data_IF_761085740366
#
_entry.id   IF_761085740366
#
_cell.length_a   1.000
_cell.length_b   1.000
_cell.length_c   1.000
_cell.angle_alpha   90.00
_cell.angle_beta   90.00
_cell.angle_gamma   90.00
#
_symmetry.space_group_name_H-M   'P 1'
#
loop_
_entity.id
_entity.type
_entity.pdbx_description
1 polymer ?
#
# COMPACT_ATOMS: atom_id res chain seq x y z
N UNK A 1 12.27 -12.73 -8.75
CA UNK A 1 11.04 -12.59 -8.77
C UNK A 1 10.69 -11.08 -7.64
N UNK A 2 11.65 -10.59 -6.75
CA UNK A 2 11.22 -9.21 -5.92
C UNK A 2 11.27 -8.34 -6.73
N UNK A 3 12.38 -8.36 -7.99
CA UNK A 3 12.01 -7.25 -8.74
C UNK A 3 10.51 -6.73 -9.02
N UNK A 4 9.99 -7.15 -9.79
CA UNK A 4 8.65 -7.40 -10.08
C UNK A 4 7.36 -6.54 -8.75
N UNK A 5 7.92 -7.57 -7.51
CA UNK A 5 6.99 -7.26 -6.61
C UNK A 5 7.13 -5.40 -6.73
N UNK A 6 8.18 -5.12 -6.23
CA UNK A 6 8.77 -3.52 -5.59
C UNK A 6 7.86 -2.95 -6.97
N UNK A 7 8.29 -3.23 -8.33
CA UNK A 7 7.81 -2.62 -9.66
C UNK A 7 6.40 -2.13 -9.43
N UNK A 8 5.63 -3.39 -9.43
CA UNK A 8 4.14 -3.36 -9.45
C UNK A 8 3.40 -2.76 -8.46
N UNK A 9 4.08 -2.72 -6.91
CA UNK A 9 3.65 -1.89 -5.90
C UNK A 9 3.27 -0.04 -5.98
N UNK A 10 4.67 -0.15 -6.20
CA UNK A 10 5.61 0.99 -6.78
C UNK A 10 4.11 1.49 -7.87
N UNK A 11 4.12 1.08 -8.95
CA UNK A 11 3.95 1.48 -10.19
C UNK A 11 2.05 1.72 -9.61
N UNK A 12 1.46 1.12 -9.08
CA UNK A 12 0.31 0.86 -7.81
C UNK A 12 0.06 2.53 -7.63
N UNK A 13 0.98 2.84 -6.84
CA UNK A 13 0.82 3.82 -5.54
C UNK A 13 0.99 5.66 -6.39
N UNK A 14 1.87 5.05 -7.60
CA UNK A 14 2.28 6.01 -8.28
C UNK A 14 0.47 6.30 -9.08
N UNK A 15 0.22 5.54 -9.85
CA UNK A 15 -0.97 5.50 -10.46
C UNK A 15 -2.09 6.37 -9.61
N UNK A 16 -2.65 5.93 -8.18
CA UNK A 16 -3.28 6.68 -7.72
C UNK A 16 -2.56 7.95 -6.84
N UNK A 17 -1.82 8.45 -6.73
CA UNK A 17 -0.90 9.53 -6.55
C UNK A 17 -1.41 10.62 -7.74
N UNK A 18 -0.94 10.37 -8.91
CA UNK A 18 -1.54 10.60 -10.19
C UNK A 18 -2.82 11.28 -10.37
N UNK A 19 -3.98 10.01 -9.64
CA UNK A 19 -5.24 9.88 -9.54
C UNK A 19 -5.70 11.98 -8.79
N UNK A 20 -5.07 11.38 -7.45
CA UNK A 20 -4.88 12.95 -6.62
C UNK A 20 -4.93 14.20 -7.23
N UNK A 21 -4.19 14.09 -8.36
CA UNK A 21 -3.61 15.18 -9.10
C UNK A 21 -4.98 15.93 -10.10
N UNK A 22 -6.12 15.08 -10.44
CA UNK A 22 -6.51 15.22 -11.19
C UNK A 22 -7.66 17.06 -11.08
N UNK A 23 -7.93 17.21 -10.00
CA UNK A 23 -8.54 18.97 -9.96
C UNK A 23 -7.63 19.61 -10.25
N UNK A 24 -6.30 19.53 -9.96
CA UNK A 24 -5.36 20.58 -10.21
C UNK A 24 -5.19 20.57 -11.77
N UNK A 25 -5.13 20.21 -12.24
CA UNK A 25 -4.67 19.73 -13.98
C UNK A 25 -5.81 20.44 -15.09
N UNK A 26 -7.02 19.97 -13.92
CA UNK A 26 -8.06 19.87 -15.16
C UNK A 26 -8.57 21.65 -15.15
N UNK A 27 -7.65 22.31 -14.86
CA UNK A 27 -7.84 23.89 -14.27
C UNK A 27 -7.35 24.60 -15.96
N UNK A 28 -5.63 23.10 -15.97
CA UNK A 28 -4.90 23.96 -17.27
C UNK A 28 -5.49 23.84 -18.13
N UNK A 29 -5.14 24.99 -19.44
CA UNK A 29 -5.58 25.37 -20.53
C UNK A 29 -4.90 24.17 -21.84
N UNK A 30 -4.17 24.21 -21.31
CA UNK A 30 -3.85 22.40 -22.23
C UNK A 30 -4.37 21.14 -22.20
N UNK A 31 -4.72 20.72 -23.18
CA UNK A 31 -5.20 19.50 -23.32
C UNK A 31 -4.47 18.29 -22.99
N UNK A 32 -3.29 18.47 -23.03
CA UNK A 32 -1.96 17.26 -22.60
C UNK A 32 -2.08 17.33 -21.48
N UNK A 33 -2.05 18.67 -20.80
CA UNK A 33 -2.17 18.59 -18.93
C UNK A 33 -3.16 17.89 -18.49
N UNK A 34 -4.24 18.08 -19.03
CA UNK A 34 -5.60 17.31 -18.31
C UNK A 34 -5.75 16.15 -18.22
N UNK A 35 -5.40 15.94 -19.24
CA UNK A 35 -5.36 14.10 -19.68
C UNK A 35 -4.25 13.57 -19.33
N UNK A 36 -2.63 14.22 -19.14
CA UNK A 36 -1.83 13.32 -18.45
C UNK A 36 -1.87 12.69 -17.11
N UNK A 37 -2.81 13.25 -16.05
CA UNK A 37 -2.74 12.52 -14.75
C UNK A 37 -3.43 11.06 -14.93
N UNK A 38 -4.64 10.79 -15.95
CA UNK A 38 -5.61 10.34 -16.11
C UNK A 38 -4.39 8.91 -17.25
N UNK A 39 -3.61 9.35 -18.25
CA UNK A 39 -2.73 8.76 -19.02
C UNK A 39 -1.79 7.60 -17.88
N UNK A 40 -1.20 8.33 -17.13
CA UNK A 40 -0.29 8.07 -15.75
C UNK A 40 -1.08 6.98 -14.61
N UNK A 41 -2.68 7.28 -14.60
CA UNK A 41 -3.24 6.42 -13.91
C UNK A 41 -3.09 4.93 -14.85
N UNK A 42 -3.84 5.26 -16.16
CA UNK A 42 -3.87 3.82 -16.55
C UNK A 42 -2.90 2.91 -16.77
N UNK A 43 -1.33 4.07 -17.37
CA UNK A 43 -0.31 3.12 -17.19
C UNK A 43 0.38 2.82 -16.17
N UNK A 44 -0.10 3.22 -15.10
CA UNK A 44 0.23 2.69 -13.24
C UNK A 44 -0.31 1.36 -13.04
N UNK A 45 -1.76 1.58 -13.54
CA UNK A 45 -2.83 0.56 -13.37
C UNK A 45 -2.06 -0.92 -14.22
N UNK A 46 -1.66 -0.84 -15.39
CA UNK A 46 -1.26 -1.73 -16.43
C UNK A 46 -0.40 -2.14 -16.20
N UNK A 47 0.83 -1.36 -15.71
CA UNK A 47 2.61 -1.89 -15.40
C UNK A 47 2.35 -2.81 -13.87
N UNK A 48 1.44 -2.15 -12.96
CA UNK A 48 1.41 -3.05 -11.96
C UNK A 48 0.32 -4.48 -12.42
N UNK A 49 -0.82 -4.34 -13.06
CA UNK A 49 -1.04 -5.95 -14.01
C UNK A 49 0.00 -6.83 -14.28
N UNK A 50 0.93 -6.25 -15.19
CA UNK A 50 2.05 -6.73 -16.29
C UNK A 50 2.67 -7.26 -15.30
N UNK A 51 3.08 -6.85 -13.95
CA UNK A 51 4.49 -7.22 -12.95
C UNK A 51 3.89 -9.15 -12.50
N UNK A 52 2.38 -9.04 -12.17
CA UNK A 52 1.68 -10.16 -11.84
C UNK A 52 2.12 -10.13 -10.33
N UNK A 53 1.97 -9.10 -9.89
CA UNK A 53 1.91 -8.64 -8.23
C UNK A 53 0.92 -8.78 -7.40
N UNK A 54 -0.06 -10.30 -7.44
CA UNK A 54 -1.22 -10.54 -6.09
C UNK A 54 -1.40 -9.27 -5.18
N UNK A 55 -0.47 -9.24 -4.41
CA UNK A 55 -0.52 -8.41 -3.66
C UNK A 55 -0.59 -7.30 -3.38
N UNK A 56 -0.16 -6.60 -4.64
CA UNK A 56 -0.50 -5.00 -4.53
C UNK A 56 -2.14 -5.01 -5.13
N UNK A 57 -2.91 -6.19 -5.26
CA UNK A 57 -4.08 -5.83 -5.86
C UNK A 57 -5.41 -5.77 -4.72
N UNK A 58 -5.09 -6.46 -3.02
CA UNK A 58 -5.34 -6.43 -2.13
C UNK A 58 -5.53 -4.57 -1.57
N UNK A 59 -4.30 -3.74 -2.15
CA UNK A 59 -4.24 -2.21 -1.74
C UNK A 59 -5.99 -1.61 -2.54
N UNK A 60 -6.03 -2.11 -4.01
CA UNK A 60 -6.71 -1.35 -4.93
C UNK A 60 -8.27 -1.15 -4.13
N UNK A 61 -8.86 -1.64 -3.63
CA UNK A 61 -10.16 -1.41 -2.73
C UNK A 61 -10.12 -0.03 -1.93
N UNK A 62 -8.91 -0.05 -0.93
CA UNK A 62 -8.69 1.02 -0.09
C UNK A 62 -8.44 2.16 -0.83
N UNK A 63 -7.42 2.05 -1.60
CA UNK A 63 -6.99 3.59 -2.41
C UNK A 63 -8.13 3.74 -3.05
N UNK A 64 -9.40 3.17 -3.84
CA UNK A 64 -10.36 3.22 -4.32
C UNK A 64 -11.54 4.52 -3.39
N UNK A 65 -11.45 3.52 -1.70
CA UNK A 65 -12.03 4.19 -1.30
C UNK A 65 -11.89 5.54 -0.52
N UNK A 66 -10.05 6.03 -0.39
CA UNK A 66 -9.72 7.22 -1.03
C UNK A 66 -10.27 8.02 -2.21
N UNK A 67 -10.45 7.83 -2.99
CA UNK A 67 -10.48 8.55 -4.02
C UNK A 67 -12.02 8.83 -4.45
N UNK A 68 -12.85 7.85 -3.41
CA UNK A 68 -14.13 8.23 -2.89
C UNK A 68 -14.37 9.13 -2.25
N UNK A 69 -13.56 9.35 -0.77
CA UNK A 69 -13.52 10.66 0.00
C UNK A 69 -13.06 12.07 -0.98
N UNK A 70 -11.94 11.44 -1.79
CA UNK A 70 -11.75 12.88 -2.60
C UNK A 70 -12.74 13.64 -3.29
N UNK A 71 -13.32 12.85 -4.19
CA UNK A 71 -14.38 13.20 -5.33
C UNK A 71 -16.11 13.18 -4.90
N UNK A 72 -16.59 12.75 -3.67
CA UNK A 72 -17.90 12.38 -3.64
C UNK A 72 -18.47 13.65 -3.59
N UNK A 73 -18.38 15.01 -3.35
CA UNK A 73 -19.24 16.20 -4.15
C UNK A 73 -18.89 16.45 -5.38
N UNK A 74 -18.23 16.43 -6.37
CA UNK A 74 -17.50 16.43 -7.84
C UNK A 74 -18.21 15.54 -8.35
N UNK A 75 -18.51 13.90 -8.32
CA UNK A 75 -18.96 13.40 -9.15
C UNK A 75 -20.37 13.15 -8.90
N UNK A 76 -21.01 13.19 -9.98
CA UNK A 76 -22.18 12.38 -10.11
C UNK A 76 -22.10 10.92 -9.97
N UNK A 77 -23.74 10.49 -9.20
CA UNK A 77 -23.84 9.07 -8.95
C UNK A 77 -23.40 8.33 -10.20
N UNK A 78 -23.95 8.84 -10.96
CA UNK A 78 -23.62 8.16 -12.53
C UNK A 78 -22.26 7.84 -13.06
N UNK A 79 -21.45 8.71 -12.94
CA UNK A 79 -19.68 8.53 -13.26
C UNK A 79 -19.18 7.64 -12.08
N UNK A 80 -19.83 7.40 -10.85
CA UNK A 80 -18.99 6.49 -9.74
C UNK A 80 -19.64 5.08 -10.08
N UNK A 81 -20.93 4.98 -10.75
CA UNK A 81 -21.35 3.78 -10.88
C UNK A 81 -20.84 3.27 -12.70
N UNK A 82 -20.37 4.21 -13.26
CA UNK A 82 -19.06 4.17 -14.47
C UNK A 82 -17.67 3.59 -13.90
N UNK A 83 -17.51 4.10 -12.92
CA UNK A 83 -16.17 3.38 -12.54
C UNK A 83 -16.45 2.46 -12.13
N UNK A 84 -17.07 2.20 -10.88
CA UNK A 84 -17.38 0.91 -10.41
C UNK A 84 -17.63 -0.58 -11.71
N UNK A 85 -18.26 -0.53 -12.27
CA UNK A 85 -18.82 -0.79 -13.78
C UNK A 85 -17.07 -1.19 -14.82
N UNK A 86 -16.75 0.06 -14.80
CA UNK A 86 -14.92 -0.32 -15.49
C UNK A 86 -14.39 -1.14 -14.71
N UNK A 87 -14.42 -1.17 -13.52
CA UNK A 87 -13.51 -1.83 -12.62
C UNK A 87 -13.90 -3.36 -12.29
N UNK A 88 -15.10 -3.31 -12.65
CA UNK A 88 -16.09 -4.99 -12.37
C UNK A 88 -15.51 -5.76 -14.04
N UNK A 89 -15.26 -4.52 -14.73
CA UNK A 89 -15.43 -5.20 -15.90
C UNK A 89 -13.85 -5.56 -16.41
N UNK A 90 -12.84 -4.68 -15.95
CA UNK A 90 -11.25 -4.78 -16.12
C UNK A 90 -11.27 -6.00 -15.02
N UNK A 91 -12.00 -6.26 -13.82
CA UNK A 91 -11.93 -7.15 -12.85
C UNK A 91 -12.26 -8.69 -13.73
N UNK A 92 -13.38 -8.43 -14.59
CA UNK A 92 -14.01 -9.67 -15.49
C UNK A 92 -12.90 -10.27 -16.59
N UNK A 93 -12.49 -9.25 -17.48
CA UNK A 93 -11.54 -9.24 -18.31
C UNK A 93 -10.15 -10.00 -18.18
N UNK A 94 -9.88 -9.59 -17.25
CA UNK A 94 -8.17 -9.87 -16.37
C UNK A 94 -8.55 -11.94 -16.19
N UNK A 95 -9.73 -11.40 -15.29
CA UNK A 95 -9.84 -13.17 -14.75
C UNK A 95 -10.48 -13.45 -16.47
N UNK A 96 -10.70 -13.69 -17.28
CA UNK A 96 -10.70 -14.31 -18.43
C UNK A 96 -10.12 -14.11 -19.80
N UNK A 97 -8.69 -13.36 -19.18
CA UNK A 97 -7.24 -13.85 -20.45
C UNK A 97 -6.67 -15.10 -19.93
N UNK A 98 -7.00 -16.08 -20.78
CA UNK A 98 -6.18 -17.29 -20.39
C UNK A 98 -4.38 -17.57 -19.43
N UNK A 99 -3.68 -16.12 -20.15
CA UNK A 99 -2.26 -16.15 -20.68
C UNK A 99 -2.45 -15.59 -18.48
N UNK A 100 -3.19 -14.64 -17.86
CA UNK A 100 -3.09 -14.27 -16.79
C UNK A 100 -3.26 -15.47 -16.07
N UNK A 101 -3.86 -16.73 -16.22
CA UNK A 101 -3.44 -18.21 -15.08
C UNK A 101 -4.37 -17.57 -13.75
N UNK A 102 -5.37 -16.57 -13.60
CA UNK A 102 -5.78 -15.95 -12.26
C UNK A 102 -7.04 -16.65 -11.80
N UNK A 103 -7.90 -17.47 -12.97
CA UNK A 103 -8.89 -18.59 -12.62
C UNK A 103 -8.05 -19.78 -12.03
N UNK A 104 -7.11 -20.47 -12.82
CA UNK A 104 -5.94 -21.47 -12.11
C UNK A 104 -5.48 -21.19 -11.13
N UNK A 105 -5.34 -19.98 -10.66
CA UNK A 105 -4.23 -19.68 -9.59
C UNK A 105 -5.30 -19.72 -8.26
N UNK A 106 -6.57 -19.07 -8.53
CA UNK A 106 -7.56 -18.90 -7.30
C UNK A 106 -7.94 -20.02 -6.96
N UNK A 107 -8.25 -20.87 -7.40
CA UNK A 107 -8.07 -22.93 -7.62
C UNK A 107 -7.37 -23.07 -7.19
N UNK A 108 -6.02 -22.95 -7.27
CA UNK A 108 -4.89 -23.72 -6.98
C UNK A 108 -4.36 -22.97 -5.13
N UNK A 109 -4.86 -21.69 -5.25
CA UNK A 109 -4.53 -21.00 -4.07
C UNK A 109 -5.59 -21.38 -3.04
N UNK A 110 -6.66 -21.81 -3.19
CA UNK A 110 -8.25 -21.86 -2.49
C UNK A 110 -7.67 -23.46 -2.35
N UNK A 111 -7.10 -24.49 -3.06
CA UNK A 111 -7.28 -25.67 -2.75
C UNK A 111 -5.67 -26.31 -1.48
N UNK A 112 -4.74 -25.23 -1.90
CA UNK A 112 -3.61 -25.10 -1.13
C UNK A 112 -3.94 -24.85 0.24
N UNK A 113 -5.34 -23.68 0.13
CA UNK A 113 -5.08 -23.62 1.63
C UNK A 113 -6.03 -24.78 2.58
N UNK A 114 -6.86 -25.24 1.49
CA UNK A 114 -8.22 -26.38 2.18
C UNK A 114 -7.29 -27.64 2.02
N UNK A 115 -6.19 -27.85 1.85
CA UNK A 115 -5.67 -29.31 1.42
C UNK A 115 -4.08 -28.72 2.20
N UNK A 116 -4.04 -28.14 2.79
CA UNK A 116 -2.55 -27.63 3.53
C UNK A 116 -2.59 -28.55 4.54
N UNK A 117 -1.37 -29.55 4.42
CA UNK A 117 -1.20 -30.22 5.37
C UNK A 117 0.51 -29.82 5.86
N UNK A 118 0.97 -29.01 5.07
CA UNK A 118 2.16 -28.83 5.82
C UNK A 118 3.45 -29.52 5.10
N UNK A 119 3.23 -30.26 3.99
CA UNK A 119 4.25 -30.91 3.24
C UNK A 119 4.71 -30.75 1.48
N UNK A 120 3.86 -29.86 0.86
CA UNK A 120 4.21 -29.74 0.03
C UNK A 120 3.93 -27.94 -0.67
N UNK A 121 4.84 -27.08 -0.32
CA UNK A 121 4.73 -25.68 -1.22
C UNK A 121 5.35 -25.63 -2.61
N UNK A 122 4.89 -24.91 -3.53
CA UNK A 122 5.22 -23.86 -4.16
C UNK A 122 5.92 -22.41 -3.70
N UNK A 123 7.15 -22.32 -4.01
CA UNK A 123 7.56 -20.62 -3.59
C UNK A 123 6.88 -19.65 -3.85
N UNK A 124 6.45 -18.80 -2.69
CA UNK A 124 5.79 -17.78 -2.86
C UNK A 124 3.89 -17.87 -3.11
N UNK A 125 3.69 -19.13 -2.56
CA UNK A 125 2.37 -19.58 -2.19
C UNK A 125 1.94 -18.89 -1.25
N UNK A 126 0.55 -18.65 -0.63
CA UNK A 126 -0.57 -17.92 0.42
C UNK A 126 0.40 -19.56 1.14
N UNK A 127 0.14 -20.60 1.41
CA UNK A 127 0.21 -21.43 2.46
C UNK A 127 2.26 -21.47 2.92
N UNK A 128 2.67 -21.01 2.56
CA UNK A 128 4.03 -20.27 2.75
C UNK A 128 4.23 -19.19 3.69
N UNK A 129 3.09 -18.19 3.05
CA UNK A 129 3.30 -16.83 3.88
C UNK A 129 2.14 -17.48 4.88
N UNK A 130 1.25 -18.08 5.53
CA UNK A 130 0.72 -18.75 6.29
C UNK A 130 1.14 -19.27 7.38
N UNK A 131 2.12 -20.08 7.39
CA UNK A 131 3.26 -20.78 7.98
C UNK A 131 4.40 -19.86 8.21
N UNK A 132 4.87 -18.85 7.79
CA UNK A 132 5.87 -17.76 8.34
C UNK A 132 5.28 -16.58 9.35
N UNK A 133 3.87 -16.26 8.58
CA UNK A 133 3.06 -15.63 10.01
C UNK A 133 2.74 -16.45 11.50
N UNK A 134 2.23 -17.60 11.11
CA UNK A 134 2.08 -18.81 12.26
C UNK A 134 3.21 -18.58 13.30
N UNK A 135 4.87 -18.75 12.57
CA UNK A 135 6.17 -18.47 13.12
C UNK A 135 5.74 -17.33 13.63
N UNK A 136 6.04 -16.31 12.88
CA UNK A 136 6.05 -14.60 13.44
C UNK A 136 5.11 -14.54 14.44
N UNK A 137 4.03 -15.19 14.57
CA UNK A 137 3.04 -14.90 15.80
C UNK A 137 3.20 -15.80 16.75
N UNK A 138 3.88 -16.90 17.07
CA UNK A 138 4.27 -17.70 18.06
C UNK A 138 5.61 -16.66 18.76
N UNK A 139 6.62 -16.64 17.79
CA UNK A 139 7.75 -15.67 18.58
C UNK A 139 7.33 -14.33 19.13
N UNK A 140 6.16 -13.71 18.77
CA UNK A 140 6.03 -12.71 19.44
C UNK A 140 5.28 -12.72 20.69
N UNK A 141 4.41 -14.35 20.93
CA UNK A 141 3.46 -14.48 22.44
C UNK A 141 4.78 -15.03 22.72
N UNK A 142 5.98 -15.14 22.42
CA UNK A 142 7.33 -15.67 23.34
C UNK A 142 7.65 -14.54 23.87
N UNK A 143 7.63 -13.46 23.00
CA UNK A 143 8.59 -12.23 23.30
C UNK A 143 7.85 -10.66 22.89
N UNK A 144 6.45 -10.83 23.54
CA UNK A 144 5.51 -9.64 23.28
C UNK A 144 6.21 -8.09 23.97
N UNK A 145 7.20 -8.10 24.59
CA UNK A 145 7.33 -7.00 25.48
C UNK A 145 8.39 -5.97 24.39
N UNK A 146 9.83 -6.55 23.89
CA UNK A 146 10.72 -6.30 23.42
C UNK A 146 11.17 -7.10 22.28
N UNK A 147 10.40 -7.95 22.18
CA UNK A 147 10.53 -9.03 20.62
C UNK A 147 11.78 -9.82 20.92
N UNK A 148 12.32 -10.70 20.15
CA UNK A 148 13.10 -11.67 20.06
C UNK A 148 14.22 -10.85 19.60
N UNK A 149 14.55 -9.53 19.30
CA UNK A 149 15.82 -9.61 18.31
C UNK A 149 15.19 -9.28 17.30
N UNK A 150 16.15 -7.77 16.57
CA UNK A 150 16.01 -7.61 15.13
C UNK A 150 16.72 -8.65 13.93
N UNK A 151 16.37 -9.21 13.35
CA UNK A 151 17.04 -10.63 12.58
C UNK A 151 16.60 -11.64 12.97
N UNK A 152 16.23 -12.24 14.15
CA UNK A 152 15.99 -13.26 15.22
C UNK A 152 15.13 -13.89 14.29
N UNK A 153 14.02 -13.94 13.10
CA UNK A 153 13.30 -14.77 13.01
C UNK A 153 13.64 -15.93 12.23
N UNK A 154 14.76 -15.47 11.35
CA UNK A 154 15.77 -16.49 10.95
C UNK A 154 15.76 -18.05 11.73
N UNK A 155 16.64 -17.67 13.03
CA UNK A 155 17.11 -18.08 13.75
C UNK A 155 15.79 -19.08 14.48
N UNK A 156 14.91 -18.51 15.16
CA UNK A 156 14.24 -19.03 15.89
C UNK A 156 13.14 -19.74 14.83
N UNK A 157 12.71 -19.76 13.87
CA UNK A 157 12.56 -20.29 12.81
C UNK A 157 12.23 -21.36 12.50
N UNK A 158 13.68 -21.55 12.42
CA UNK A 158 14.64 -22.70 12.13
C UNK A 158 14.76 -23.50 13.25
N UNK A 159 14.70 -23.21 14.49
CA UNK A 159 14.88 -23.99 15.57
C UNK A 159 13.54 -24.54 15.73
N UNK A 160 12.17 -23.73 15.77
CA UNK A 160 10.62 -24.58 15.77
C UNK A 160 10.68 -25.74 14.67
N UNK A 161 11.51 -25.33 13.45
CA UNK A 161 11.41 -26.39 12.26
C UNK A 161 12.13 -27.80 12.71
N UNK A 162 13.52 -27.24 13.38
CA UNK A 162 14.13 -28.72 13.90
C UNK A 162 13.56 -29.38 15.08
N UNK A 163 12.40 -28.58 16.50
CA UNK A 163 11.69 -29.13 17.05
C UNK A 163 10.11 -29.91 16.49
N UNK A 164 10.03 -29.81 15.40
CA UNK A 164 9.03 -30.41 14.34
C UNK A 164 7.31 -29.42 14.73
N UNK A 165 7.12 -28.32 14.93
CA UNK A 165 6.90 -27.26 15.68
C UNK A 165 6.24 -26.75 14.18
N UNK A 166 7.06 -26.72 13.05
CA UNK A 166 6.84 -25.94 11.91
C UNK A 166 7.16 -26.60 10.60
N UNK A 167 6.54 -26.19 9.52
CA UNK A 167 7.06 -26.69 8.35
C UNK A 167 8.18 -26.30 8.00
N UNK A 168 9.24 -26.99 7.10
CA UNK A 168 9.84 -27.14 6.54
C UNK A 168 9.93 -25.69 5.29
N UNK A 169 8.74 -25.80 4.94
CA UNK A 169 8.71 -24.72 3.88
C UNK A 169 9.11 -23.60 3.64
N UNK A 170 9.45 -23.14 5.29
CA UNK A 170 9.89 -21.70 5.74
C UNK A 170 11.42 -21.73 5.81
N UNK A 171 11.62 -22.66 6.02
CA UNK A 171 13.06 -22.97 6.32
C UNK A 171 14.48 -21.73 5.28
N UNK A 172 13.87 -21.34 4.04
CA UNK A 172 14.69 -20.68 2.97
C UNK A 172 13.92 -19.38 3.34
N UNK A 173 13.57 -18.88 4.05
CA UNK A 173 13.24 -17.60 4.18
C UNK A 173 13.31 -17.33 5.23
N UNK A 174 13.77 -15.88 5.48
CA UNK A 174 14.41 -14.91 6.15
C UNK A 174 13.52 -14.18 7.20
N UNK A 175 11.97 -13.71 6.60
CA UNK A 175 11.15 -13.17 7.43
C UNK A 175 9.91 -13.37 7.03
N UNK A 176 9.04 -12.80 7.86
CA UNK A 176 7.31 -13.78 7.40
C UNK A 176 6.82 -13.12 6.33
N UNK A 177 7.07 -11.80 5.89
CA UNK A 177 6.35 -11.85 4.49
C UNK A 177 5.13 -10.93 4.87
N UNK A 178 5.52 -9.94 6.09
CA UNK A 178 4.55 -9.14 6.29
C UNK A 178 5.48 -8.08 7.56
N UNK A 179 5.28 -6.47 7.02
CA UNK A 179 5.74 -6.05 8.02
C UNK A 179 5.50 -5.51 9.31
N UNK A 180 4.39 -5.74 9.45
CA UNK A 180 3.61 -5.78 11.20
C UNK A 180 4.10 -7.09 11.90
N UNK A 181 3.88 -8.42 11.03
CA UNK A 181 4.04 -9.37 11.59
C UNK A 181 6.25 -9.59 11.60
N UNK A 182 6.92 -8.92 11.25
CA UNK A 182 8.16 -9.00 10.99
C UNK A 182 8.55 -7.74 12.22
N UNK A 183 7.79 -6.72 12.57
CA UNK A 183 8.07 -6.03 13.31
C UNK A 183 7.65 -6.29 14.73
N UNK A 184 6.36 -7.10 15.04
CA UNK A 184 5.96 -7.84 16.65
C UNK A 184 7.03 -8.86 16.51
N UNK A 185 7.30 -9.41 15.67
CA UNK A 185 8.58 -10.86 16.43
C UNK A 185 9.96 -10.20 16.97
N UNK A 186 10.46 -9.38 15.90
CA UNK A 186 11.88 -8.84 16.06
C UNK A 186 11.66 -7.73 17.22
N UNK A 187 10.63 -6.82 17.60
CA UNK A 187 11.04 -5.73 18.46
C UNK A 187 9.40 -5.38 19.34
N UNK A 188 8.46 -6.47 19.27
CA UNK A 188 7.50 -6.40 20.20
C UNK A 188 6.48 -5.10 19.91
N UNK A 189 6.06 -5.43 20.69
CA UNK A 189 4.76 -3.85 21.00
C UNK A 189 5.64 -2.74 20.21
N UNK A 190 6.58 -2.42 21.29
CA UNK A 190 7.17 -0.95 20.63
C UNK A 190 7.83 -0.88 19.16
N UNK A 191 7.77 -2.16 18.88
CA UNK A 191 8.51 -1.92 17.27
C UNK A 191 6.97 -1.91 16.62
N UNK A 192 5.63 -2.13 16.77
CA UNK A 192 4.88 -2.16 16.37
C UNK A 192 4.01 -0.59 16.45
N UNK A 193 3.96 -0.20 17.65
CA UNK A 193 3.70 1.24 17.89
C UNK A 193 4.85 2.29 17.17
N UNK A 194 5.83 1.79 16.83
CA UNK A 194 6.79 3.02 16.04
C UNK A 194 6.18 2.56 14.38
N UNK A 195 6.39 1.61 13.93
CA UNK A 195 5.78 1.36 12.24
C UNK A 195 4.21 1.83 12.35
N UNK A 196 3.61 2.14 13.62
CA UNK A 196 1.98 2.77 13.27
C UNK A 196 2.25 3.94 13.40
N UNK A 197 3.07 4.71 14.27
CA UNK A 197 3.55 6.23 14.00
C UNK A 197 3.99 6.45 12.73
N UNK A 198 5.24 5.54 12.22
CA UNK A 198 5.24 6.02 10.44
C UNK A 198 4.38 6.23 9.80
N UNK A 199 3.03 6.10 10.21
CA UNK A 199 1.57 5.89 8.87
C UNK A 199 1.01 6.85 10.05
N UNK A 200 0.87 6.88 11.02
CA UNK A 200 -0.14 7.55 11.40
C UNK A 200 0.07 9.20 11.84
N UNK A 201 1.42 9.22 12.39
CA UNK A 201 1.72 11.02 12.50
C UNK A 201 1.64 11.72 10.95
N UNK A 202 2.01 11.48 9.89
CA UNK A 202 2.01 12.26 8.83
C UNK A 202 0.53 12.04 8.11
N UNK A 203 -0.27 11.14 8.48
CA UNK A 203 -1.58 10.99 7.90
C UNK A 203 -2.49 12.26 8.88
N UNK A 204 -2.33 12.01 10.71
CA UNK A 204 -2.68 13.23 11.16
C UNK A 204 -1.98 14.62 10.47
N UNK A 205 -0.84 15.08 9.91
CA UNK A 205 -0.23 16.12 10.02
C UNK A 205 -1.24 16.69 8.15
N UNK A 206 -1.18 15.37 7.40
CA UNK A 206 -1.16 15.72 5.89
C UNK A 206 -3.22 15.93 6.34
N UNK A 207 -4.10 15.21 6.84
CA UNK A 207 -5.66 15.35 7.13
C UNK A 207 -5.61 16.88 7.85
N UNK A 208 -4.56 17.26 8.59
CA UNK A 208 -4.80 18.79 9.18
C UNK A 208 -4.75 20.08 7.82
N UNK A 209 -3.48 19.90 6.83
CA UNK A 209 -3.68 20.23 5.81
C UNK A 209 -4.20 20.66 4.60
N UNK A 210 -4.72 19.28 4.63
CA UNK A 210 -6.32 19.42 3.69
C UNK A 210 -7.55 20.19 4.07
N UNK A 211 -8.07 20.14 5.80
CA UNK A 211 -8.34 21.10 6.28
C UNK A 211 -8.64 22.11 5.89
N UNK A 212 -7.37 22.92 5.92
CA UNK A 212 -7.12 24.84 6.11
C UNK A 212 -6.51 25.36 4.78
N UNK A 213 -6.41 24.19 3.86
CA UNK A 213 -5.80 24.53 2.66
C UNK A 213 -6.89 24.06 1.22
N UNK A 214 -8.28 24.89 1.57
CA UNK A 214 -9.45 24.67 0.30
C UNK A 214 -8.75 24.78 -0.75
N UNK A 215 -9.34 23.99 -1.66
CA UNK A 215 -8.73 24.31 -3.14
C UNK A 215 -7.38 23.86 -4.03
N UNK A 216 -6.46 23.21 -2.82
CA UNK A 216 -5.02 22.68 -2.89
C UNK A 216 -5.08 21.54 -2.44
N UNK A 217 -6.32 21.05 -1.80
CA UNK A 217 -5.91 19.55 -1.20
C UNK A 217 -5.45 18.35 -1.87
N UNK A 218 -5.36 18.12 -3.83
CA UNK A 218 -5.07 17.71 -4.28
C UNK A 218 -3.15 16.78 -3.85
N UNK A 219 -2.76 17.88 -3.10
CA UNK A 219 -1.44 17.27 -2.27
C UNK A 219 -1.49 16.71 -1.63
N UNK A 220 -2.46 16.82 -0.45
CA UNK A 220 -2.74 16.29 0.63
C UNK A 220 -2.75 14.43 0.16
N UNK A 221 -3.97 14.30 -0.31
CA UNK A 221 -4.62 13.67 -1.03
C UNK A 221 -3.51 12.73 -1.34
N UNK A 222 -2.67 12.75 -2.13
CA UNK A 222 -1.88 12.12 -3.00
C UNK A 222 -0.81 11.52 -1.22
N UNK A 223 -0.50 12.48 -0.43
CA UNK A 223 0.02 11.43 0.48
C UNK A 223 -0.66 10.33 1.13
N UNK A 224 -2.35 10.81 1.53
CA UNK A 224 -2.97 9.68 1.96
C UNK A 224 -2.96 8.61 1.01
N UNK A 225 -2.79 8.26 -0.71
CA UNK A 225 -2.89 7.16 -1.31
C UNK A 225 -1.11 6.62 -0.86
N UNK A 226 -0.30 7.29 -1.00
CA UNK A 226 0.97 7.12 -0.57
C UNK A 226 1.07 5.81 0.57
N UNK A 227 0.69 6.67 1.99
CA UNK A 227 0.59 6.03 3.44
C UNK A 227 -0.36 5.02 3.37
N UNK A 228 -1.72 4.87 2.72
CA UNK A 228 -2.64 3.75 2.46
C UNK A 228 -1.89 2.76 2.06
N UNK A 229 -1.45 2.95 0.31
CA UNK A 229 -0.83 1.83 -0.53
C UNK A 229 0.22 1.07 0.32
N UNK A 230 1.27 1.46 0.86
CA UNK A 230 2.47 1.24 1.96
C UNK A 230 2.00 0.47 2.96
N UNK A 231 0.62 1.01 3.91
CA UNK A 231 -0.08 0.18 4.61
C UNK A 231 -0.57 -1.10 4.45
N UNK A 232 -1.40 -1.39 3.04
CA UNK A 232 -1.78 -2.28 2.75
C UNK A 232 -0.41 -3.44 2.10
N UNK A 233 0.60 -2.93 1.32
CA UNK A 233 1.60 -3.18 1.38
C UNK A 233 2.48 -4.14 2.65
N UNK A 234 2.15 -3.33 3.51
CA UNK A 234 2.86 -4.21 4.45
C UNK A 234 2.27 -5.25 5.10
N UNK A 235 0.83 -6.04 4.95
CA UNK A 235 0.58 -6.76 5.51
C UNK A 235 0.70 -8.27 4.24
N UNK A 236 1.43 -7.92 3.39
CA UNK A 236 1.70 -9.40 2.42
C UNK A 236 3.48 -8.84 2.25
N UNK A 237 3.94 -8.10 2.45
CA UNK A 237 5.60 -7.38 2.39
C UNK A 237 6.41 -6.82 3.69
N UNK A 238 7.55 -7.31 3.44
CA UNK A 238 8.23 -6.64 4.62
C UNK A 238 8.84 -5.02 4.09
N UNK A 239 8.07 -4.35 3.46
CA UNK A 239 8.79 -3.08 3.06
C UNK A 239 9.26 -2.47 3.83
N UNK A 240 10.13 -2.62 5.10
CA UNK A 240 10.85 -1.44 5.68
C UNK A 240 11.96 -2.21 5.84
N UNK A 241 12.23 -3.37 5.15
CA UNK A 241 13.30 -4.32 5.10
C UNK A 241 14.52 -3.94 3.99
N UNK A 242 13.24 -2.96 3.09
CA UNK A 242 14.01 -2.73 1.76
C UNK A 242 13.99 -1.42 1.34
N UNK A 243 15.48 -1.41 1.04
CA UNK A 243 15.70 -0.08 0.21
C UNK A 243 14.67 0.73 -0.40
N UNK A 244 14.26 0.27 -1.81
CA UNK A 244 13.84 0.61 -2.68
C UNK A 244 12.43 1.31 -1.64
N UNK A 245 11.98 0.49 -0.95
CA UNK A 245 10.46 0.95 -0.39
C UNK A 245 10.59 2.23 0.74
N UNK A 246 11.64 1.99 1.24
CA UNK A 246 11.86 3.21 2.52
C UNK A 246 12.44 4.27 1.49
N UNK A 247 13.21 3.87 0.64
CA UNK A 247 13.92 5.13 -0.17
C UNK A 247 12.42 5.99 -0.52
N UNK A 248 11.67 5.25 -1.54
CA UNK A 248 10.36 5.91 -2.42
C UNK A 248 9.40 6.37 -1.39
N UNK A 249 8.98 5.85 0.03
CA UNK A 249 8.43 6.45 1.26
C UNK A 249 8.60 7.59 1.63
N UNK A 250 10.12 7.86 1.77
CA UNK A 250 10.75 8.59 2.94
C UNK A 250 10.60 10.12 1.82
N UNK A 251 10.73 9.86 0.73
CA UNK A 251 11.57 11.03 -0.38
C UNK A 251 10.21 11.44 -1.09
N UNK A 252 9.41 10.83 -1.52
CA UNK A 252 7.61 11.38 -1.69
C UNK A 252 7.09 11.76 -0.56
N UNK A 253 7.20 11.13 0.49
CA UNK A 253 6.63 11.59 2.13
C UNK A 253 6.80 13.20 2.17
N UNK A 254 8.36 13.14 1.96
CA UNK A 254 9.09 14.87 2.73
C UNK A 254 8.69 15.69 1.54
N UNK A 255 8.79 15.47 0.10
CA UNK A 255 7.90 16.31 -0.90
C UNK A 255 6.92 16.85 -0.99
N UNK A 256 5.83 16.04 0.01
CA UNK A 256 4.41 16.23 -0.22
C UNK A 256 4.20 16.93 1.24
N UNK A 257 5.00 16.34 2.13
CA UNK A 257 4.80 17.74 3.26
C UNK A 257 5.66 18.89 2.76
N UNK A 258 6.54 19.00 2.40
CA UNK A 258 7.20 20.25 1.97
C UNK A 258 6.50 21.08 1.03
N UNK A 259 5.48 20.31 0.18
CA UNK A 259 4.72 21.28 -0.81
C UNK A 259 3.43 21.85 0.39
N UNK A 260 2.80 20.86 0.81
CA UNK A 260 1.69 21.16 2.10
C UNK A 260 1.83 22.35 2.87
N UNK A 261 3.04 22.29 3.94
CA UNK A 261 3.60 23.29 4.45
C UNK A 261 3.85 24.63 3.85
N UNK A 262 4.10 24.82 1.84
CA UNK A 262 4.47 25.86 1.72
C UNK A 262 3.20 26.62 1.24
N UNK A 263 1.66 25.34 1.16
CA UNK A 263 0.63 26.34 0.89
C UNK A 263 0.05 26.71 1.88
N UNK A 264 0.39 26.53 3.27
CA UNK A 264 -0.09 26.96 4.62
C UNK A 264 0.46 28.96 4.99
N UNK A 265 1.50 28.57 4.56
CA UNK A 265 2.42 30.44 4.65
C UNK A 265 1.82 30.82 3.63
N UNK A 266 1.81 30.29 2.70
CA UNK A 266 0.82 31.89 1.30
C UNK A 266 -0.26 31.78 1.98
N UNK A 267 -0.82 31.13 2.14
CA UNK A 267 -2.43 31.28 2.95
C UNK A 267 -2.61 32.38 4.17
N UNK A 268 -1.70 32.11 5.42
CA UNK A 268 -1.61 32.96 6.70
C UNK A 268 -1.16 34.94 6.03
N UNK A 269 -0.02 34.71 4.90
CA UNK A 269 0.02 35.72 4.58
C UNK A 269 -0.67 37.15 3.76
N UNK A 270 -1.47 35.86 2.71
CA UNK A 270 -2.68 36.94 2.07
C UNK A 270 -3.71 36.95 2.69
N UNK A 271 -3.69 36.15 4.14
CA UNK A 271 -4.88 36.75 4.93
C UNK A 271 -4.65 37.86 5.85
N UNK A 272 -3.25 37.93 5.79
CA UNK A 272 -2.85 39.07 6.71
C UNK A 272 -3.03 40.42 5.88
N UNK A 273 -2.73 40.44 4.78
CA UNK A 273 -2.57 41.41 3.93
C UNK A 273 -4.11 42.04 3.44
N UNK A 274 -5.31 41.43 3.43
CA UNK A 274 -6.32 41.43 3.59
C UNK A 274 -7.75 41.26 4.06
N UNK A 275 -7.82 42.12 5.26
CA UNK A 275 -8.74 41.74 6.47
C UNK A 275 -9.99 42.24 6.58
N UNK A 276 -10.16 42.78 5.27
CA UNK A 276 -11.94 43.20 5.20
C UNK A 276 -12.59 42.10 4.45
N UNK A 277 -12.09 41.18 3.77
CA UNK A 277 -12.99 40.29 3.39
C UNK A 277 -13.58 39.00 4.61
N UNK A 278 -13.25 38.74 5.35
CA UNK A 278 -13.77 37.99 6.53
C UNK A 278 -15.04 38.69 7.19
N UNK A 279 -15.81 39.32 6.72
CA UNK A 279 -17.55 38.90 7.63
C UNK A 279 -18.51 38.51 6.57
#
# INVERSE_FOLDING_TARGET
>A
SYHSIAFGDLSLTLAFMSLAGVHFFQQEKNFFQRICPWLAFILGMVACILSGTRGAWIAVPGLFFIALIQYYRDLRFRTWMGIFIGIFLVAVILYKIPQTQISLRLQETCQEIMEYDGSHSKEGSASERLEGWKAAWNIFLEHPFLGAGPGSFKSISHQMIDRGERSEIIRIYHQPHSAYLSVMSDCGIPGLISLFAIFLVPVYVIMRQIRITPGKQDVGFSGLYLIAAFMQFGLTETIFGQNIYIGFYVVMLAVILSVCAGYGESGSESAERNPLLTK
#
